data_IF_667886985680
#
_entry.id   IF_667886985680
#
_cell.length_a   1.000
_cell.length_b   1.000
_cell.length_c   1.000
_cell.angle_alpha   90.00
_cell.angle_beta   90.00
_cell.angle_gamma   90.00
#
_symmetry.space_group_name_H-M   'P 1'
#
loop_
_entity.id
_entity.type
_entity.pdbx_description
1 polymer ?
#
# COMPACT_ATOMS: atom_id res chain seq x y z
N UNK A 1 -15.96 16.57 -11.47
CA UNK A 1 -15.45 15.49 -11.54
C UNK A 1 -13.58 15.92 -11.19
N UNK A 2 -13.85 15.62 -10.29
CA UNK A 2 -12.07 15.80 -9.68
C UNK A 2 -11.16 14.80 -9.71
N UNK A 3 -9.66 14.34 -10.87
CA UNK A 3 -9.02 13.24 -10.48
C UNK A 3 -7.96 13.43 -9.20
N UNK A 4 -8.23 12.53 -8.53
CA UNK A 4 -6.87 11.94 -7.51
C UNK A 4 -6.23 10.86 -7.43
N UNK A 5 -4.79 11.70 -8.72
CA UNK A 5 -3.53 10.45 -8.63
C UNK A 5 -2.84 10.26 -7.67
N UNK A 6 -3.03 9.55 -6.74
CA UNK A 6 -1.73 9.16 -5.85
C UNK A 6 -0.59 9.10 -6.07
N UNK A 7 0.48 10.03 -6.49
CA UNK A 7 1.80 9.75 -6.77
C UNK A 7 2.40 8.98 -5.95
N UNK A 8 3.42 7.90 -6.50
CA UNK A 8 3.64 6.82 -5.91
C UNK A 8 2.78 5.77 -4.44
N UNK A 9 1.75 5.81 -5.19
CA UNK A 9 0.92 5.35 -4.00
C UNK A 9 1.22 3.60 -3.87
N UNK A 10 2.17 2.89 -4.03
CA UNK A 10 2.32 1.49 -3.80
C UNK A 10 3.82 1.93 -2.74
N UNK A 11 4.68 2.51 -3.11
CA UNK A 11 5.99 3.38 -2.59
C UNK A 11 5.55 3.86 -1.35
N UNK A 12 4.64 4.36 -1.36
CA UNK A 12 4.23 5.30 0.12
C UNK A 12 3.82 4.76 1.21
N UNK A 13 3.04 4.07 0.78
CA UNK A 13 2.21 3.08 1.86
C UNK A 13 3.46 3.10 3.52
N UNK A 14 2.98 4.05 4.49
CA UNK A 14 3.24 3.31 5.77
C UNK A 14 2.67 1.81 6.29
N UNK A 15 3.99 0.98 6.87
CA UNK A 15 3.44 -0.29 6.78
C UNK A 15 2.76 -0.60 8.69
N UNK A 16 2.97 0.41 9.19
CA UNK A 16 2.37 0.81 10.71
C UNK A 16 0.70 1.04 10.57
N UNK A 17 0.87 2.14 9.55
CA UNK A 17 -0.73 2.45 9.38
C UNK A 17 -1.53 0.79 8.64
N UNK A 18 -0.90 0.69 7.59
CA UNK A 18 -1.48 -0.22 7.38
C UNK A 18 -1.75 -1.70 7.53
N UNK A 19 -0.41 -1.94 8.81
CA UNK A 19 -0.94 -2.97 10.12
C UNK A 19 -2.23 -2.68 10.85
N UNK A 20 -2.17 -1.53 11.45
CA UNK A 20 -3.02 -1.06 12.18
C UNK A 20 -4.66 -1.26 11.44
N UNK A 21 -4.87 -0.89 10.18
CA UNK A 21 -5.97 -1.15 9.37
C UNK A 21 -6.40 -2.53 9.03
N UNK A 22 -5.15 -3.24 8.86
CA UNK A 22 -5.89 -4.41 8.67
C UNK A 22 -6.63 -5.29 9.81
N UNK A 23 -5.61 -5.22 11.43
CA UNK A 23 -5.95 -5.31 12.46
C UNK A 23 -7.71 -4.72 12.78
N UNK A 24 -7.80 -3.86 12.42
CA UNK A 24 -9.26 -2.47 12.85
C UNK A 24 -10.29 -3.11 11.24
N UNK A 25 -9.87 -2.76 10.27
CA UNK A 25 -10.98 -3.13 9.32
C UNK A 25 -11.07 -4.50 8.69
N UNK A 26 -10.38 -5.26 8.69
CA UNK A 26 -10.56 -6.48 8.01
C UNK A 26 -10.46 -7.67 9.10
N UNK A 27 -9.94 -7.08 10.80
CA UNK A 27 -10.23 -8.36 11.81
C UNK A 27 -8.88 -9.19 11.85
N UNK A 28 -7.73 -8.92 10.74
CA UNK A 28 -6.84 -9.85 10.52
C UNK A 28 -5.96 -9.81 11.79
N UNK A 29 -6.17 -11.40 11.88
CA UNK A 29 -5.30 -11.85 13.43
C UNK A 29 -4.16 -13.14 13.19
N UNK A 30 -3.71 -13.19 14.27
CA UNK A 30 -2.89 -14.45 14.34
C UNK A 30 -1.98 -14.70 13.39
N UNK A 31 -1.90 -15.88 12.61
CA UNK A 31 -0.99 -15.83 11.10
C UNK A 31 -0.77 -15.73 10.04
N UNK A 32 -2.48 -14.92 9.93
CA UNK A 32 -2.32 -14.05 8.92
C UNK A 32 -1.76 -12.75 9.07
N UNK A 33 -1.76 -12.24 10.35
CA UNK A 33 -1.29 -11.12 10.78
C UNK A 33 0.37 -10.41 10.44
N UNK A 34 0.88 -12.30 11.17
CA UNK A 34 2.57 -12.24 10.92
C UNK A 34 3.20 -12.45 9.89
N UNK A 35 2.24 -13.33 8.90
CA UNK A 35 2.45 -13.31 7.30
C UNK A 35 2.82 -11.97 6.50
N UNK A 36 1.14 -11.00 7.03
CA UNK A 36 1.38 -9.66 6.33
C UNK A 36 2.63 -8.83 7.08
N UNK A 37 2.69 -8.81 7.99
CA UNK A 37 3.92 -8.37 8.74
C UNK A 37 5.76 -8.53 8.24
N UNK A 38 5.68 -10.09 7.81
CA UNK A 38 6.93 -10.85 7.31
C UNK A 38 6.77 -10.33 5.66
N UNK A 39 5.66 -9.80 5.38
CA UNK A 39 5.27 -9.96 3.59
C UNK A 39 6.25 -8.04 3.45
N UNK A 40 5.95 -7.26 4.68
CA UNK A 40 6.43 -5.79 4.41
C UNK A 40 7.63 -5.54 5.35
N UNK A 41 8.41 -6.22 6.46
CA UNK A 41 9.24 -5.98 7.34
C UNK A 41 10.75 -6.79 6.37
N UNK A 42 12.16 -5.92 6.67
CA UNK A 42 13.08 -6.52 6.22
C UNK A 42 12.99 -6.22 4.42
N UNK A 43 12.53 -5.34 3.82
CA UNK A 43 12.43 -4.98 2.45
C UNK A 43 13.48 -4.32 2.27
N UNK A 44 14.46 -4.68 0.59
CA UNK A 44 15.62 -4.19 0.04
C UNK A 44 15.27 -3.73 -1.25
N UNK A 45 16.15 -2.79 -1.48
CA UNK A 45 15.56 -2.96 -3.12
C UNK A 45 17.47 -1.92 -3.60
N UNK A 46 17.89 -2.49 -4.64
CA UNK A 46 18.89 -2.27 -5.47
C UNK A 46 18.68 -2.10 -7.17
N UNK A 47 19.42 -1.24 -7.33
CA UNK A 47 19.58 -0.60 -8.85
C UNK A 47 20.64 -1.21 -9.32
N UNK A 48 20.15 -1.82 -10.92
CA UNK A 48 20.75 -2.37 -11.97
C UNK A 48 21.18 -1.49 -12.99
N UNK A 49 21.89 -1.03 -13.45
CA UNK A 49 22.29 -0.33 -14.67
C UNK A 49 23.35 -0.67 -15.53
N UNK A 50 23.02 -2.02 -16.44
CA UNK A 50 23.99 -2.21 -17.20
C UNK A 50 25.02 -3.75 -16.14
N UNK A 51 26.10 -3.46 -15.79
CA UNK A 51 27.03 -4.36 -15.38
C UNK A 51 26.97 -3.36 -14.02
N UNK A 52 26.78 -2.35 -13.78
CA UNK A 52 26.70 -2.02 -12.49
C UNK A 52 25.38 -2.40 -11.61
N UNK A 53 26.02 -2.43 -10.38
CA UNK A 53 24.68 -2.58 -8.82
C UNK A 53 24.96 -1.89 -8.11
N UNK A 54 23.91 -0.89 -7.44
CA UNK A 54 23.68 0.02 -5.83
C UNK A 54 24.10 -0.98 -4.88
N UNK A 55 24.73 0.01 -4.03
CA UNK A 55 23.86 -0.76 -2.49
C UNK A 55 22.60 -1.25 -2.57
N UNK A 56 22.36 -2.29 -1.54
CA UNK A 56 21.01 -2.15 -1.21
C UNK A 56 20.50 -1.41 -0.28
N UNK A 57 19.17 -0.58 -0.33
CA UNK A 57 18.41 -0.15 0.54
C UNK A 57 17.73 -0.48 1.06
N UNK A 58 17.06 -0.17 2.23
CA UNK A 58 16.40 -1.14 3.24
C UNK A 58 14.94 -0.10 3.00
N UNK A 59 13.76 -0.95 2.44
CA UNK A 59 12.36 -0.19 1.95
C UNK A 59 11.80 0.14 3.59
N UNK A 60 11.31 1.19 3.73
CA UNK A 60 10.57 1.54 4.94
C UNK A 60 9.02 1.39 4.76
N UNK A 61 9.01 2.06 3.16
CA UNK A 61 7.68 2.28 2.81
C UNK A 61 7.51 1.40 1.77
N UNK A 62 6.06 1.56 1.22
CA UNK A 62 5.63 0.73 0.56
C UNK A 62 5.79 -0.51 0.01
N UNK A 63 4.88 -1.27 -0.70
CA UNK A 63 4.92 -2.57 -1.11
C UNK A 63 5.36 -3.02 -2.22
N UNK A 64 5.36 -4.08 -2.41
CA UNK A 64 6.33 -4.66 -3.92
C UNK A 64 5.27 -4.48 -5.06
N UNK A 65 5.60 -3.44 -6.20
CA UNK A 65 5.02 -3.20 -7.28
C UNK A 65 5.15 -4.34 -7.99
N UNK A 66 4.08 -4.91 -8.88
CA UNK A 66 4.12 -6.68 -9.65
C UNK A 66 3.67 -7.57 -8.64
N UNK A 67 3.46 -6.95 -7.56
CA UNK A 67 2.80 -8.46 -6.71
C UNK A 67 1.12 -8.42 -6.31
N UNK A 68 0.64 -9.20 -6.93
CA UNK A 68 -0.55 -9.78 -6.60
C UNK A 68 -1.32 -8.83 -5.12
N UNK A 69 -0.96 -8.88 -4.31
CA UNK A 69 -1.33 -8.66 -3.06
C UNK A 69 -1.27 -7.16 -2.60
N UNK A 70 -0.16 -6.57 -3.85
CA UNK A 70 -0.17 -4.66 -3.91
C UNK A 70 -1.34 -4.03 -4.16
N UNK A 71 -2.20 -4.16 -4.86
CA UNK A 71 -3.60 -3.46 -5.11
C UNK A 71 -4.36 -4.17 -3.61
N UNK A 72 -4.32 -5.12 -3.65
CA UNK A 72 -5.62 -5.34 -1.84
C UNK A 72 -4.85 -4.54 -0.57
N UNK A 73 -3.58 -4.58 -0.93
CA UNK A 73 -3.06 -3.63 0.59
C UNK A 73 -3.45 -2.49 0.19
N UNK A 74 -3.35 -1.97 -1.16
CA UNK A 74 -3.37 -0.48 -1.65
C UNK A 74 -4.58 0.06 -1.34
N UNK A 75 -6.23 -0.92 -1.94
CA UNK A 75 -7.36 -1.27 -1.33
C UNK A 75 -7.70 -0.12 0.18
N UNK A 76 -6.97 -1.72 1.19
CA UNK A 76 -7.00 -1.75 2.47
C UNK A 76 -6.40 0.14 2.99
N UNK A 77 -5.82 0.79 2.05
CA UNK A 77 -4.70 1.69 2.78
C UNK A 77 -5.69 3.01 2.21
N UNK A 78 -6.45 3.05 1.18
CA UNK A 78 -7.31 3.60 0.34
C UNK A 78 -9.41 3.70 1.12
N UNK A 79 -8.94 3.24 1.86
CA UNK A 79 -10.59 2.47 2.81
C UNK A 79 -11.15 3.12 3.52
N UNK A 80 -10.61 4.55 3.88
CA UNK A 80 -10.86 5.87 4.61
C UNK A 80 -11.23 7.07 3.54
N UNK A 81 -10.63 6.96 2.62
CA UNK A 81 -11.09 8.03 1.45
C UNK A 81 -12.35 7.80 0.99
N UNK A 82 -12.47 6.42 0.75
CA UNK A 82 -13.89 5.91 0.52
C UNK A 82 -15.33 6.24 1.68
N UNK A 83 -14.67 5.93 2.83
CA UNK A 83 -15.78 6.81 3.86
C UNK A 83 -16.63 8.28 3.81
N UNK A 84 -14.99 9.04 3.54
CA UNK A 84 -14.99 10.57 3.64
C UNK A 84 -15.87 11.04 2.29
N UNK A 85 -15.66 10.08 1.45
CA UNK A 85 -16.62 10.24 0.18
C UNK A 85 -18.12 10.07 0.00
N UNK A 86 -18.61 9.18 0.42
CA UNK A 86 -19.87 8.42 1.18
C UNK A 86 -20.26 9.52 1.41
N UNK A 87 -19.16 10.13 2.89
CA UNK A 87 -20.18 11.05 4.45
C UNK A 87 -20.20 12.20 3.69
N UNK A 88 -19.73 12.31 2.17
CA UNK A 88 -19.77 14.07 1.74
C UNK A 88 -20.93 13.99 0.29
N UNK A 89 -21.20 12.78 0.07
CA UNK A 89 -22.18 12.64 -0.80
C UNK A 89 -21.28 12.95 -2.30
N UNK A 90 -20.09 12.82 -2.68
CA UNK A 90 -19.66 12.67 -3.29
C UNK A 90 -19.46 11.32 -4.33
N UNK A 91 -19.78 11.74 -6.25
CA UNK A 91 -19.63 10.37 -6.66
C UNK A 91 -18.17 10.28 -6.82
N UNK A 92 -17.90 8.75 -6.29
CA UNK A 92 -16.15 8.54 -6.53
C UNK A 92 -16.27 7.17 -7.56
N UNK A 93 -14.91 7.23 -8.46
CA UNK A 93 -14.69 5.77 -8.72
C UNK A 93 -13.43 5.24 -8.60
N UNK A 94 -12.96 4.38 -7.45
CA UNK A 94 -11.73 3.98 -7.20
C UNK A 94 -11.29 3.22 -8.24
N UNK A 95 -10.22 3.26 -9.03
CA UNK A 95 -9.51 2.08 -9.10
C UNK A 95 -8.32 1.93 -9.83
N UNK A 96 -7.82 1.57 -8.68
CA UNK A 96 -6.54 0.62 -7.05
C UNK A 96 -5.98 2.45 -7.47
N UNK A 97 -4.75 3.20 -7.88
CA UNK A 97 -4.30 4.99 -7.14
C UNK A 97 -5.04 5.91 -8.76
N UNK A 98 -5.96 5.51 -9.19
CA UNK A 98 -6.56 6.45 -9.84
C UNK A 98 -7.96 6.40 -9.03
N UNK A 99 -8.56 8.20 -8.34
CA UNK A 99 -9.67 7.91 -7.64
C UNK A 99 -10.25 9.24 -8.38
#
# INVERSE_FOLDING_TARGET
>A
MALLDLSAAFDTIDHSILKRRSQMSFGLRGSALTWFESYLTNRQKTVVTGQYRSSPVTLRFGVPQGSMLGPVLFSLYAQPLTDIFDTHGFCYRIYADDS
#
